data_IF_034450294503
#
_entry.id   IF_034450294503
#
_cell.length_a   1.000
_cell.length_b   1.000
_cell.length_c   1.000
_cell.angle_alpha   90.00
_cell.angle_beta   90.00
_cell.angle_gamma   90.00
#
_symmetry.space_group_name_H-M   'P 1'
#
loop_
_entity.id
_entity.type
_entity.pdbx_description
1 polymer ?
#
# COMPACT_ATOMS: atom_id res chain seq x y z
N UNK A 1 -32.72 73.20 40.58
CA UNK A 1 -32.02 71.42 40.97
C UNK A 1 -31.44 71.32 42.24
N UNK A 2 -31.83 70.30 42.69
CA UNK A 2 -31.10 70.25 44.31
C UNK A 2 -29.70 69.43 43.81
N UNK A 3 -28.82 69.93 44.88
CA UNK A 3 -27.33 69.33 44.56
C UNK A 3 -27.19 68.03 44.84
N UNK A 4 -28.34 67.04 45.48
CA UNK A 4 -28.48 66.13 45.43
C UNK A 4 -28.93 65.19 43.85
N UNK A 5 -29.51 66.14 43.08
CA UNK A 5 -30.00 65.63 42.05
C UNK A 5 -28.92 65.71 41.26
N UNK A 6 -28.22 66.63 41.02
CA UNK A 6 -27.08 66.65 40.32
C UNK A 6 -26.27 65.74 40.00
N UNK A 7 -25.87 65.28 41.62
CA UNK A 7 -24.92 64.35 42.15
C UNK A 7 -25.53 62.99 41.35
N UNK A 8 -26.43 63.04 41.36
CA UNK A 8 -27.39 61.48 41.10
C UNK A 8 -27.38 61.38 39.64
N UNK A 9 -27.81 62.30 39.21
CA UNK A 9 -27.32 62.49 37.18
C UNK A 9 -25.86 62.67 36.52
N UNK A 10 -24.73 63.08 37.47
CA UNK A 10 -23.48 63.22 36.63
C UNK A 10 -23.07 61.22 36.95
N UNK A 11 -23.44 61.05 38.30
CA UNK A 11 -23.26 59.59 38.42
C UNK A 11 -23.46 58.54 37.48
N UNK A 12 -25.12 58.87 37.36
CA UNK A 12 -25.42 58.09 36.06
C UNK A 12 -25.24 58.16 34.68
N UNK A 13 -24.82 58.97 34.38
CA UNK A 13 -23.93 59.63 33.46
C UNK A 13 -22.34 59.15 32.85
N UNK A 14 -21.99 58.88 34.27
CA UNK A 14 -20.42 58.48 34.10
C UNK A 14 -20.77 57.05 33.74
N UNK A 15 -21.59 56.31 35.01
CA UNK A 15 -22.30 54.56 35.21
C UNK A 15 -22.57 54.43 33.31
N UNK A 16 -23.52 55.49 32.42
CA UNK A 16 -23.77 55.11 31.04
C UNK A 16 -22.66 54.64 29.97
N UNK A 17 -22.06 55.32 30.34
CA UNK A 17 -20.90 55.76 29.35
C UNK A 17 -19.71 54.58 29.83
N UNK A 18 -19.17 54.47 31.48
CA UNK A 18 -18.78 52.76 30.91
C UNK A 18 -19.02 51.85 30.65
N UNK A 19 -20.49 51.72 30.86
CA UNK A 19 -21.12 50.86 30.46
C UNK A 19 -21.16 51.12 28.94
N UNK A 20 -21.72 51.88 28.31
CA UNK A 20 -21.34 51.99 26.60
C UNK A 20 -20.01 51.23 26.20
N UNK A 21 -18.86 51.97 26.84
CA UNK A 21 -17.48 51.65 26.74
C UNK A 21 -17.28 50.13 26.77
N UNK A 22 -17.69 49.29 27.63
CA UNK A 22 -17.46 47.82 27.97
C UNK A 22 -18.39 47.20 26.52
N UNK A 23 -19.60 47.95 26.35
CA UNK A 23 -20.78 47.20 24.99
C UNK A 23 -19.83 47.36 23.54
N UNK A 24 -18.93 48.76 23.28
CA UNK A 24 -18.19 48.71 22.50
C UNK A 24 -16.77 48.09 22.44
N UNK A 25 -16.22 47.62 23.53
CA UNK A 25 -14.74 46.50 22.79
C UNK A 25 -15.08 45.60 23.32
N UNK A 26 -16.78 44.81 23.03
CA UNK A 26 -16.86 43.46 23.51
C UNK A 26 -17.44 42.76 22.12
N UNK A 27 -17.48 42.46 21.13
CA UNK A 27 -18.06 41.45 19.90
C UNK A 27 -17.17 40.51 20.02
N UNK A 28 -18.11 39.53 19.81
CA UNK A 28 -17.90 38.11 19.43
C UNK A 28 -17.57 37.75 17.80
N UNK A 29 -16.84 37.46 17.41
CA UNK A 29 -16.20 37.37 15.99
C UNK A 29 -16.08 35.64 16.02
N UNK A 30 -17.78 35.58 15.76
CA UNK A 30 -18.11 34.01 15.24
C UNK A 30 -17.63 33.57 13.91
N UNK A 31 -16.22 33.08 13.64
CA UNK A 31 -15.65 32.53 12.01
C UNK A 31 -16.31 31.31 11.99
N UNK A 32 -17.35 30.97 11.25
CA UNK A 32 -17.23 29.60 10.70
C UNK A 32 -16.43 29.27 9.58
N UNK A 33 -15.28 28.60 9.74
CA UNK A 33 -14.74 27.90 8.86
C UNK A 33 -14.61 26.93 8.67
N UNK A 34 -14.92 26.40 7.24
CA UNK A 34 -14.52 25.21 7.18
C UNK A 34 -13.34 25.08 6.65
N UNK A 35 -12.85 23.46 6.58
CA UNK A 35 -11.41 23.23 6.50
C UNK A 35 -11.85 22.27 5.60
N UNK A 36 -11.79 21.27 4.17
CA UNK A 36 -11.82 20.91 3.11
C UNK A 36 -10.67 20.06 3.54
N UNK A 37 -10.37 18.87 4.01
CA UNK A 37 -9.37 17.77 4.19
C UNK A 37 -9.25 17.66 2.81
N UNK A 38 -8.49 17.27 1.90
CA UNK A 38 -8.03 16.56 1.04
C UNK A 38 -8.14 15.11 1.09
N UNK A 39 -8.32 14.02 0.24
CA UNK A 39 -8.65 12.89 0.10
C UNK A 39 -7.94 11.96 -0.08
N UNK A 40 -7.20 10.64 0.59
CA UNK A 40 -6.40 9.85 0.41
C UNK A 40 -7.23 8.56 -0.49
N UNK A 41 -6.97 8.68 -1.57
CA UNK A 41 -7.46 7.83 -2.47
C UNK A 41 -6.29 7.41 -3.99
N UNK A 42 -6.31 6.10 -4.17
CA UNK A 42 -5.56 5.17 -4.79
C UNK A 42 -6.03 3.80 -5.25
N UNK A 43 -5.20 3.38 -6.77
CA UNK A 43 -5.80 2.48 -7.44
C UNK A 43 -4.60 1.55 -8.04
N UNK A 44 -4.98 0.92 -8.24
CA UNK A 44 -3.97 -0.31 -9.25
C UNK A 44 -4.57 -0.32 -10.59
N UNK A 45 -3.97 0.33 -11.38
CA UNK A 45 -4.33 0.86 -12.60
C UNK A 45 -4.24 -0.40 -13.30
N UNK A 46 -5.64 -1.53 -13.76
CA UNK A 46 -5.68 -2.45 -14.80
C UNK A 46 -5.09 -2.56 -16.09
N UNK A 47 -4.71 -1.71 -16.47
CA UNK A 47 -4.56 -1.27 -18.15
C UNK A 47 -2.76 -2.00 -18.43
N UNK A 48 -1.92 -1.49 -17.65
CA UNK A 48 -0.50 -1.51 -17.84
C UNK A 48 -0.10 -3.08 -16.73
N UNK A 49 -0.89 -3.85 -16.08
CA UNK A 49 -0.84 -4.71 -15.37
C UNK A 49 -0.35 -5.59 -16.42
N UNK A 50 0.82 -6.41 -16.27
CA UNK A 50 1.62 -7.71 -16.95
C UNK A 50 2.16 -8.73 -15.75
N UNK A 51 2.03 -9.76 -16.42
CA UNK A 51 3.22 -10.89 -16.15
C UNK A 51 3.32 -11.81 -16.79
N UNK A 52 4.39 -12.54 -16.38
CA UNK A 52 5.34 -13.78 -17.33
C UNK A 52 4.16 -15.08 -17.72
N UNK A 53 4.04 -15.72 -18.20
CA UNK A 53 3.57 -17.00 -18.66
C UNK A 53 2.12 -16.87 -18.11
N UNK A 54 1.01 -16.08 -18.93
CA UNK A 54 -0.47 -16.18 -18.76
C UNK A 54 -0.94 -17.37 -19.13
N UNK A 55 -1.88 -17.86 -18.39
CA UNK A 55 -2.77 -18.98 -18.83
C UNK A 55 -3.30 -18.98 -20.40
N UNK A 56 -3.06 -20.18 -21.10
CA UNK A 56 -3.64 -19.93 -22.52
C UNK A 56 -3.01 -19.77 -23.53
N UNK A 57 -1.76 -19.07 -23.38
CA UNK A 57 -0.79 -18.60 -24.61
C UNK A 57 -0.46 -20.03 -25.60
N UNK A 58 0.17 -19.83 -26.71
CA UNK A 58 0.62 -20.91 -27.41
C UNK A 58 1.62 -21.35 -27.18
N UNK A 59 2.20 -22.32 -27.64
CA UNK A 59 3.77 -23.33 -26.88
C UNK A 59 4.87 -22.43 -27.96
N UNK A 60 6.61 -22.06 -27.19
CA UNK A 60 7.37 -21.67 -27.67
C UNK A 60 8.08 -20.18 -26.86
N UNK A 61 8.78 -19.85 -27.42
CA UNK A 61 10.07 -18.81 -26.83
C UNK A 61 8.95 -17.59 -27.13
N UNK A 62 9.59 -16.62 -25.71
CA UNK A 62 9.16 -15.75 -26.12
C UNK A 62 8.23 -14.74 -24.50
N UNK A 63 7.83 -13.76 -24.29
CA UNK A 63 7.10 -13.16 -23.31
C UNK A 63 5.38 -13.60 -23.49
N UNK A 64 5.10 -13.68 -24.94
CA UNK A 64 3.52 -14.08 -24.88
C UNK A 64 3.73 -15.33 -25.77
N UNK A 65 4.29 -16.35 -25.26
CA UNK A 65 4.18 -17.54 -25.33
C UNK A 65 4.28 -19.03 -24.56
N UNK A 66 3.72 -19.89 -24.47
CA UNK A 66 3.79 -20.67 -23.37
C UNK A 66 4.54 -21.75 -22.76
N UNK A 67 5.74 -21.08 -23.48
CA UNK A 67 7.13 -21.84 -22.48
C UNK A 67 7.49 -21.09 -21.21
N UNK A 68 7.70 -21.93 -20.37
CA UNK A 68 7.83 -21.35 -18.75
C UNK A 68 9.12 -20.60 -18.20
N UNK A 69 9.21 -20.10 -17.38
CA UNK A 69 10.34 -19.40 -16.98
C UNK A 69 10.70 -20.41 -15.95
N UNK A 70 12.41 -20.28 -15.70
CA UNK A 70 12.35 -20.90 -14.33
C UNK A 70 13.48 -20.68 -13.71
N UNK A 71 13.58 -20.24 -12.24
CA UNK A 71 14.46 -19.61 -11.34
C UNK A 71 15.63 -20.17 -11.46
N UNK A 72 16.49 -20.14 -12.35
CA UNK A 72 17.42 -20.51 -12.73
C UNK A 72 18.57 -19.75 -11.97
N UNK A 73 18.32 -18.53 -11.68
CA UNK A 73 19.58 -17.74 -10.67
C UNK A 73 19.16 -17.85 -9.06
N UNK A 74 18.25 -18.26 -8.83
CA UNK A 74 18.06 -18.53 -7.32
C UNK A 74 19.02 -18.45 -6.57
N UNK A 75 19.53 -18.26 -5.25
CA UNK A 75 18.98 -17.46 -4.89
C UNK A 75 18.78 -15.77 -5.05
N UNK A 76 19.52 -15.45 -6.12
CA UNK A 76 19.57 -14.07 -7.05
C UNK A 76 18.72 -14.04 -7.48
N UNK A 77 17.55 -12.82 -7.72
CA UNK A 77 16.23 -12.93 -8.50
C UNK A 77 16.81 -12.96 -10.11
N UNK A 78 15.63 -13.58 -10.99
CA UNK A 78 15.90 -13.93 -12.27
C UNK A 78 15.56 -14.88 -12.78
N UNK A 79 15.20 -15.09 -14.18
CA UNK A 79 14.88 -16.77 -14.88
C UNK A 79 15.48 -16.77 -16.28
N UNK A 80 15.24 -17.82 -16.01
CA UNK A 80 15.78 -18.71 -17.73
C UNK A 80 14.47 -19.07 -18.80
N UNK A 81 14.12 -18.83 -19.70
CA UNK A 81 12.85 -19.63 -20.25
C UNK A 81 13.20 -21.12 -20.62
N UNK A 82 12.50 -21.77 -20.63
CA UNK A 82 13.21 -23.85 -21.20
C UNK A 82 12.27 -23.62 -22.08
N UNK A 83 12.29 -24.71 -23.07
CA UNK A 83 11.79 -25.61 -23.75
C UNK A 83 10.63 -27.03 -22.93
N UNK A 84 9.75 -25.80 -22.18
CA UNK A 84 8.76 -26.87 -21.15
C UNK A 84 7.24 -25.87 -20.99
N UNK A 85 6.22 -26.48 -20.80
CA UNK A 85 5.30 -25.81 -20.04
C UNK A 85 4.84 -26.63 -19.47
N UNK A 86 5.09 -26.27 -17.89
CA UNK A 86 4.72 -26.98 -16.39
C UNK A 86 4.54 -25.70 -15.93
N UNK A 87 3.66 -24.89 -16.36
CA UNK A 87 2.76 -24.26 -15.24
C UNK A 87 2.02 -22.98 -16.20
N UNK A 88 1.33 -22.25 -15.46
CA UNK A 88 1.05 -20.93 -15.78
C UNK A 88 0.58 -20.03 -14.55
N UNK A 89 0.41 -18.68 -15.11
CA UNK A 89 -0.33 -17.61 -14.21
C UNK A 89 -1.16 -16.51 -14.66
N UNK A 90 -2.33 -17.09 -13.87
CA UNK A 90 -3.50 -15.98 -13.73
C UNK A 90 -3.35 -14.98 -13.05
N UNK A 91 -3.40 -13.41 -13.13
CA UNK A 91 -3.91 -12.48 -12.23
C UNK A 91 -4.80 -12.10 -12.51
N UNK A 92 -5.83 -11.47 -11.08
CA UNK A 92 -7.13 -10.87 -11.33
C UNK A 92 -6.88 -9.12 -10.04
N UNK A 93 -7.85 -8.77 -10.32
CA UNK A 93 -7.85 -7.53 -9.78
C UNK A 93 -8.55 -7.41 -8.80
N UNK A 94 -8.88 -6.90 -7.25
CA UNK A 94 -9.61 -6.58 -7.05
C UNK A 94 -10.43 -5.36 -6.35
N UNK A 95 -11.61 -5.10 -5.92
CA UNK A 95 -11.77 -3.68 -5.34
C UNK A 95 -12.40 -4.27 -3.92
N UNK A 96 -11.43 -4.23 -2.96
CA UNK A 96 -11.87 -5.29 -1.54
C UNK A 96 -13.19 -4.26 -1.16
N UNK A 97 -13.29 -3.09 -0.83
CA UNK A 97 -14.18 -2.00 -0.28
C UNK A 97 -15.14 -1.75 -0.85
N UNK A 98 -14.95 -1.69 -2.09
CA UNK A 98 -16.55 -0.96 -3.02
C UNK A 98 -16.30 0.05 -2.88
N UNK A 99 -15.08 0.60 -3.07
CA UNK A 99 -14.86 2.13 -3.97
C UNK A 99 -14.72 2.68 -4.90
N UNK A 100 -14.84 1.54 -5.96
CA UNK A 100 -14.77 1.36 -7.18
C UNK A 100 -12.60 1.01 -7.98
N UNK A 101 -12.12 1.42 -6.96
CA UNK A 101 -10.47 1.81 -7.60
C UNK A 101 -9.97 -0.45 -6.86
N UNK A 102 -8.78 -0.52 -7.68
CA UNK A 102 -8.19 -1.68 -7.51
C UNK A 102 -7.46 -1.54 -6.24
N UNK A 103 -7.34 -2.30 -5.11
CA UNK A 103 -6.79 -2.06 -4.27
C UNK A 103 -5.66 -3.48 -3.39
N UNK A 104 -6.22 -4.71 -4.38
CA UNK A 104 -5.98 -6.40 -4.27
C UNK A 104 -5.70 -6.65 -5.59
N UNK A 105 -4.63 -7.65 -5.56
CA UNK A 105 -4.31 -8.63 -6.44
C UNK A 105 -4.47 -9.82 -6.06
N UNK A 106 -5.49 -10.84 -6.80
CA UNK A 106 -5.45 -12.11 -6.61
C UNK A 106 -4.54 -13.34 -8.01
N UNK A 107 -3.36 -13.22 -7.32
CA UNK A 107 -2.45 -14.28 -8.38
C UNK A 107 -2.69 -15.64 -7.98
N UNK A 108 -2.94 -16.52 -9.03
CA UNK A 108 -3.40 -18.01 -9.05
C UNK A 108 -2.35 -18.30 -10.10
N UNK A 109 -1.76 -19.45 -9.65
CA UNK A 109 -0.50 -20.53 -10.07
C UNK A 109 -1.07 -21.88 -10.62
N UNK A 110 -1.12 -22.28 -12.04
CA UNK A 110 -2.05 -23.45 -12.38
C UNK A 110 -0.47 -24.43 -12.48
N UNK A 111 -1.30 -25.29 -12.22
CA UNK A 111 -0.27 -26.81 -12.60
C UNK A 111 1.01 -26.50 -12.50
N UNK A 112 1.54 -25.94 -11.69
CA UNK A 112 3.06 -25.37 -11.26
C UNK A 112 4.06 -26.27 -10.92
N UNK A 113 4.81 -26.41 -11.33
CA UNK A 113 6.11 -27.35 -11.04
C UNK A 113 6.93 -26.26 -10.19
N UNK A 114 7.89 -27.11 -9.44
CA UNK A 114 9.32 -26.81 -8.86
C UNK A 114 9.96 -26.31 -9.29
N UNK A 115 10.63 -24.77 -8.81
CA UNK A 115 11.43 -23.45 -9.75
C UNK A 115 10.53 -23.25 -11.14
N UNK A 116 9.29 -23.28 -10.96
CA UNK A 116 8.21 -22.17 -12.15
C UNK A 116 8.95 -20.65 -11.45
N UNK A 117 8.83 -19.95 -12.60
CA UNK A 117 8.99 -18.57 -11.91
C UNK A 117 8.03 -17.48 -12.64
N UNK A 118 7.62 -16.41 -12.25
CA UNK A 118 6.75 -15.72 -12.98
C UNK A 118 7.19 -13.95 -12.49
N UNK A 119 7.13 -13.65 -13.22
CA UNK A 119 7.16 -11.95 -12.76
C UNK A 119 6.03 -10.89 -12.91
N UNK A 120 5.48 -10.00 -12.23
CA UNK A 120 4.47 -9.30 -11.97
C UNK A 120 4.82 -8.17 -12.02
N UNK A 121 4.23 -7.17 -12.81
CA UNK A 121 4.51 -5.68 -12.86
C UNK A 121 3.03 -5.09 -13.23
N UNK A 122 2.65 -3.87 -12.28
CA UNK A 122 1.50 -3.88 -12.46
C UNK A 122 2.10 -1.93 -12.34
N UNK A 123 1.08 -1.15 -12.61
CA UNK A 123 1.32 0.15 -11.82
C UNK A 123 0.03 0.91 -10.60
N UNK A 124 0.52 1.16 -9.81
CA UNK A 124 -0.73 2.17 -9.08
C UNK A 124 -0.61 3.57 -9.22
N UNK A 125 -1.37 4.62 -9.17
CA UNK A 125 -1.79 5.83 -9.16
C UNK A 125 -2.65 6.68 -7.91
N UNK A 126 -1.78 7.86 -7.36
CA UNK A 126 -2.76 8.41 -7.04
C UNK A 126 -3.43 9.64 -7.71
N UNK A 127 -5.04 8.88 -7.54
CA UNK A 127 -6.39 9.59 -8.01
C UNK A 127 -6.92 10.20 -6.98
N UNK A 128 -6.47 10.53 -5.55
CA UNK A 128 -6.51 11.28 -4.38
C UNK A 128 -6.27 12.79 -4.31
N UNK A 129 -6.50 13.54 -3.11
CA UNK A 129 -6.25 14.86 -3.92
C UNK A 129 -5.01 15.23 -2.63
N UNK A 130 -4.27 13.96 -1.92
CA UNK A 130 -3.52 14.68 -1.26
C UNK A 130 -1.95 13.45 -1.17
N UNK A 131 -0.93 13.71 -1.29
CA UNK A 131 -0.10 12.41 -1.45
C UNK A 131 -0.32 11.53 -0.55
N UNK A 132 0.57 10.11 -0.86
CA UNK A 132 0.50 9.44 -0.49
C UNK A 132 1.99 8.43 -0.70
N UNK A 133 2.00 7.50 0.12
CA UNK A 133 3.22 6.42 0.09
C UNK A 133 2.49 5.03 0.44
N UNK A 134 2.56 3.94 -0.50
CA UNK A 134 2.84 2.59 -0.20
C UNK A 134 3.38 2.65 1.16
N UNK A 135 2.65 2.25 2.45
CA UNK A 135 3.12 1.83 3.08
C UNK A 135 3.30 0.30 3.94
N UNK A 136 2.58 -0.79 3.51
CA UNK A 136 2.38 -1.75 3.71
C UNK A 136 2.15 -3.11 2.63
N UNK A 137 2.23 -4.04 2.48
CA UNK A 137 1.79 -5.30 2.01
C UNK A 137 1.44 -6.16 2.87
N UNK A 138 -0.33 -7.07 2.86
CA UNK A 138 -0.40 -7.89 3.16
C UNK A 138 -0.36 -9.05 2.45
N UNK A 139 0.83 -9.76 2.67
CA UNK A 139 0.82 -11.74 2.40
C UNK A 139 0.27 -12.29 2.90
N UNK A 140 -0.31 -13.16 2.50
CA UNK A 140 -1.04 -13.86 3.00
C UNK A 140 -1.55 -14.12 5.09
N UNK A 141 -1.88 -12.67 4.93
CA UNK A 141 -2.21 -12.38 6.58
C UNK A 141 -1.24 -11.79 6.74
N UNK A 142 0.42 -11.64 6.37
CA UNK A 142 1.69 -11.36 7.07
C UNK A 142 2.04 -9.42 6.53
N UNK A 143 2.19 -8.92 7.45
CA UNK A 143 2.09 -7.21 6.62
C UNK A 143 4.22 -7.42 6.67
N UNK A 144 4.92 -6.35 5.69
CA UNK A 144 5.48 -6.35 5.40
C UNK A 144 4.88 -4.69 5.06
N UNK A 145 6.26 -3.81 5.44
CA UNK A 145 6.76 -2.72 5.78
C UNK A 145 7.72 -1.68 4.83
N UNK A 146 8.58 -2.61 4.46
CA UNK A 146 9.74 -2.86 3.68
C UNK A 146 10.15 -4.05 3.71
N UNK A 147 11.29 -3.96 2.65
CA UNK A 147 11.93 -5.25 2.31
C UNK A 147 13.27 -4.48 1.60
N UNK A 148 13.98 -4.60 2.24
CA UNK A 148 15.45 -3.64 2.50
C UNK A 148 16.34 -4.43 1.34
N UNK A 149 16.70 -4.16 0.35
CA UNK A 149 17.61 -4.65 -1.21
C UNK A 149 18.96 -4.43 -0.08
N UNK A 150 19.23 -3.82 0.78
CA UNK A 150 20.76 -3.99 1.52
C UNK A 150 20.37 -5.12 2.58
N UNK A 151 19.08 -5.53 3.09
CA UNK A 151 19.42 -6.70 4.39
C UNK A 151 18.53 -7.84 3.58
N UNK A 152 17.90 -7.70 2.16
CA UNK A 152 17.86 -9.35 1.73
C UNK A 152 18.99 -9.70 1.93
N UNK A 153 19.35 -11.27 2.25
CA UNK A 153 20.48 -12.11 1.92
C UNK A 153 19.25 -13.31 1.15
N UNK A 154 17.70 -13.24 1.37
CA UNK A 154 16.82 -13.75 0.82
C UNK A 154 15.50 -13.18 0.58
N UNK A 155 14.58 -13.61 -0.36
CA UNK A 155 13.06 -13.22 -0.33
C UNK A 155 12.26 -13.57 0.85
N UNK A 156 10.54 -13.53 0.23
CA UNK A 156 9.42 -13.54 1.46
C UNK A 156 9.62 -15.21 1.27
N UNK A 157 9.53 -16.09 2.18
CA UNK A 157 9.31 -17.38 1.69
C UNK A 157 7.51 -17.62 2.56
N UNK A 158 6.57 -18.19 1.96
CA UNK A 158 5.67 -18.14 2.33
C UNK A 158 4.76 -20.11 1.93
N UNK A 159 4.77 -20.15 2.85
CA UNK A 159 3.79 -21.73 3.24
C UNK A 159 1.92 -21.21 2.69
N UNK A 160 1.58 -21.85 1.27
CA UNK A 160 0.39 -21.83 0.99
C UNK A 160 -0.53 -22.43 1.34
N UNK A 161 0.04 -24.07 1.28
CA UNK A 161 -0.68 -25.70 1.39
C UNK A 161 -1.18 -25.60 2.96
N UNK A 162 -0.43 -25.24 3.87
CA UNK A 162 -0.47 -25.05 5.74
C UNK A 162 0.42 -26.56 6.08
N UNK A 163 1.67 -27.49 4.89
CA UNK A 163 2.33 -28.49 5.52
C UNK A 163 3.25 -28.19 6.74
N UNK A 164 3.55 -26.86 6.38
CA UNK A 164 5.03 -26.23 7.52
C UNK A 164 5.97 -26.26 6.37
N UNK A 165 5.78 -25.95 5.50
CA UNK A 165 7.16 -25.90 4.31
C UNK A 165 6.76 -25.04 3.44
N UNK A 166 7.63 -23.97 3.16
CA UNK A 166 7.23 -22.93 2.00
C UNK A 166 6.63 -23.55 0.51
N UNK A 167 6.33 -22.79 0.32
CA UNK A 167 5.71 -23.11 -1.32
C UNK A 167 5.63 -22.53 -2.29
N UNK A 168 6.84 -20.80 -1.60
CA UNK A 168 6.53 -19.56 -2.54
C UNK A 168 7.91 -19.16 -2.14
N UNK A 169 8.30 -18.29 -2.81
CA UNK A 169 9.58 -17.23 -2.65
C UNK A 169 9.19 -15.88 -3.80
N UNK A 170 8.90 -14.92 -2.90
CA UNK A 170 8.67 -13.74 -3.25
C UNK A 170 9.54 -12.29 -3.58
N UNK A 171 10.19 -12.05 -4.10
CA UNK A 171 11.29 -10.75 -4.26
C UNK A 171 10.29 -9.79 -5.12
N UNK A 172 10.61 -8.47 -3.87
CA UNK A 172 9.80 -7.76 -3.96
C UNK A 172 10.61 -6.66 -2.63
N UNK A 173 10.41 -5.17 -3.32
CA UNK A 173 10.76 -3.94 -2.83
C UNK A 173 10.91 -2.78 -2.76
N UNK A 174 10.10 -2.75 -4.56
CA UNK A 174 10.08 -1.20 -5.50
C UNK A 174 9.22 -0.36 -4.52
N UNK A 175 9.54 0.69 -4.55
CA UNK A 175 8.36 2.09 -4.26
C UNK A 175 8.05 1.89 -3.00
N UNK A 176 8.45 1.47 -1.71
CA UNK A 176 7.55 1.32 -0.38
C UNK A 176 8.15 2.69 -0.01
N UNK A 177 7.43 3.70 0.66
CA UNK A 177 7.57 4.98 1.18
C UNK A 177 8.03 6.23 0.38
N UNK A 178 7.37 5.33 -1.16
CA UNK A 178 8.07 6.51 -2.19
C UNK A 178 7.04 7.51 -2.20
N UNK A 179 7.03 8.45 -2.23
CA UNK A 179 6.04 9.93 -2.28
C UNK A 179 5.34 9.87 -3.38
N UNK A 180 3.98 9.52 -3.75
CA UNK A 180 3.11 10.11 -4.82
C UNK A 180 2.44 11.59 -4.44
N UNK A 181 2.65 12.32 -5.49
CA UNK A 181 1.44 13.58 -5.43
C UNK A 181 0.29 12.99 -6.17
N UNK A 182 -0.78 13.45 -5.95
CA UNK A 182 -1.99 13.23 -6.73
C UNK A 182 -1.65 13.37 -8.65
N UNK A 183 -2.44 12.62 -9.09
CA UNK A 183 -2.22 12.30 -10.32
C UNK A 183 -0.55 11.51 -10.74
N UNK A 184 -0.39 11.49 -9.58
CA UNK A 184 1.50 10.95 -9.56
C UNK A 184 1.44 8.93 -9.80
N UNK A 185 2.09 7.92 -10.85
CA UNK A 185 1.98 7.02 -10.39
C UNK A 185 3.38 6.19 -10.10
N UNK A 186 3.51 5.38 -9.60
CA UNK A 186 4.82 4.30 -9.47
C UNK A 186 4.13 2.77 -10.29
N UNK A 187 5.47 2.56 -10.77
CA UNK A 187 5.23 1.17 -11.60
C UNK A 187 5.81 0.11 -10.28
N UNK A 188 5.14 -1.19 -9.81
CA UNK A 188 5.49 -1.72 -8.59
C UNK A 188 5.82 -3.12 -9.41
N UNK A 189 7.10 -3.89 -8.97
CA UNK A 189 7.03 -5.22 -9.93
C UNK A 189 7.87 -6.33 -9.17
N UNK A 190 6.97 -7.48 -8.59
CA UNK A 190 7.82 -8.65 -7.94
C UNK A 190 7.92 -9.93 -8.91
N UNK A 191 8.76 -10.53 -8.33
CA UNK A 191 9.50 -12.35 -9.05
C UNK A 191 8.48 -13.13 -7.73
N UNK A 192 8.40 -14.25 -8.36
CA UNK A 192 7.87 -14.92 -7.98
C UNK A 192 8.10 -16.63 -7.93
N UNK A 193 8.79 -17.29 -7.33
CA UNK A 193 9.26 -18.31 -7.83
C UNK A 193 8.83 -20.08 -7.05
N UNK A 194 8.08 -20.68 -7.28
CA UNK A 194 7.86 -22.12 -6.60
C UNK A 194 9.08 -22.88 -6.20
N UNK A 195 8.32 -23.11 -4.90
CA UNK A 195 10.10 -23.58 -4.40
C UNK A 195 9.66 -25.14 -4.14
N UNK A 196 10.87 -25.77 -4.24
CA UNK A 196 10.91 -27.71 -4.39
C UNK A 196 10.18 -27.89 -3.28
N UNK A 197 9.82 -27.48 -2.28
CA UNK A 197 8.82 -28.78 -1.38
C UNK A 197 7.40 -28.00 -2.13
N UNK A 198 6.81 -27.01 -2.64
CA UNK A 198 5.78 -27.04 -3.17
C UNK A 198 4.98 -28.44 -4.16
N UNK A 199 3.71 -28.75 -4.09
CA UNK A 199 3.30 -30.14 -4.54
C UNK A 199 3.60 -29.77 -5.84
N UNK A 200 4.43 -30.49 -6.33
CA UNK A 200 4.05 -30.34 -7.88
C UNK A 200 3.10 -30.72 -8.60
N UNK A 201 2.48 -30.09 -9.52
CA UNK A 201 1.43 -30.06 -10.36
C UNK A 201 0.11 -29.15 -9.70
N UNK A 202 0.84 -28.61 -8.65
CA UNK A 202 -0.89 -27.73 -7.80
C UNK A 202 -1.07 -27.12 -8.66
N UNK A 203 -2.30 -26.30 -8.53
CA UNK A 203 -2.94 -25.15 -8.16
C UNK A 203 -2.73 -24.17 -7.24
N UNK A 204 -2.21 -23.12 -6.72
CA UNK A 204 -1.63 -22.59 -5.98
C UNK A 204 -2.78 -20.88 -6.07
N UNK A 205 -3.30 -20.37 -4.64
CA UNK A 205 -3.54 -18.81 -5.03
C UNK A 205 -3.23 -18.69 -4.07
N UNK A 206 -3.21 -17.08 -4.00
CA UNK A 206 -2.94 -16.34 -2.24
C UNK A 206 -3.29 -14.67 -3.27
N UNK A 207 -3.85 -13.71 -2.74
CA UNK A 207 -3.86 -12.97 -2.47
C UNK A 207 -2.76 -11.93 -1.75
N UNK A 208 -2.45 -10.54 -2.45
CA UNK A 208 -1.83 -9.53 -2.01
C UNK A 208 -2.54 -8.46 -2.23
N UNK A 209 -2.41 -7.21 -0.58
CA UNK A 209 -3.28 -6.45 -0.57
C UNK A 209 -2.39 -5.61 -0.07
N UNK A 210 -2.14 -4.27 -0.88
CA UNK A 210 -1.32 -3.08 -0.56
C UNK A 210 -2.04 -2.28 0.34
N UNK A 211 -1.45 -1.30 1.20
CA UNK A 211 -2.07 0.13 1.67
C UNK A 211 -1.42 1.13 1.34
N UNK A 212 -2.10 2.22 0.74
CA UNK A 212 -1.17 3.48 1.18
C UNK A 212 -1.43 4.14 2.55
N UNK A 213 -1.00 5.08 2.95
CA UNK A 213 -0.83 5.93 4.07
C UNK A 213 -0.07 7.50 3.64
N UNK A 214 -0.98 8.45 3.91
CA UNK A 214 -1.10 9.99 4.05
C UNK A 214 0.71 10.10 4.23
N UNK A 215 1.09 11.05 3.13
CA UNK A 215 2.69 11.16 3.21
C UNK A 215 3.23 11.55 4.14
N UNK A 216 2.27 12.07 5.31
CA UNK A 216 2.98 12.81 7.00
C UNK A 216 2.65 12.00 7.62
N UNK A 217 1.73 10.79 7.34
CA UNK A 217 1.74 9.69 8.54
C UNK A 217 2.38 8.69 8.48
N UNK A 218 3.23 8.55 7.17
CA UNK A 218 3.95 7.42 6.73
C UNK A 218 4.64 7.18 8.03
N UNK A 219 4.99 5.47 8.95
CA UNK A 219 6.61 4.99 9.22
C UNK A 219 6.65 3.35 8.91
N UNK A 220 7.23 3.08 9.45
CA UNK A 220 7.65 1.41 9.62
C UNK A 220 7.95 0.90 11.22
N UNK A 221 7.13 -0.12 11.21
CA UNK A 221 7.53 -0.73 12.95
C UNK A 221 8.87 -0.82 12.80
N UNK A 222 9.64 -0.61 14.37
CA UNK A 222 11.01 -1.53 14.13
C UNK A 222 10.76 -2.54 14.98
N UNK A 223 11.46 -3.08 14.13
CA UNK A 223 11.84 -4.87 14.68
C UNK A 223 12.38 -4.70 15.74
N UNK A 224 11.77 -4.57 17.65
CA UNK A 224 12.75 -4.91 18.44
C UNK A 224 12.81 -6.33 18.63
N UNK A 225 13.69 -6.51 18.32
CA UNK A 225 14.80 -7.88 19.01
C UNK A 225 14.65 -7.94 20.77
N UNK A 226 14.30 -8.75 21.30
CA UNK A 226 14.59 -8.23 22.69
C UNK A 226 15.97 -8.71 22.59
N UNK A 227 16.67 -7.54 23.36
CA UNK A 227 17.59 -8.01 23.58
C UNK A 227 17.61 -9.05 25.01
N UNK A 228 18.17 -10.00 24.92
CA UNK A 228 17.99 -11.17 26.21
C UNK A 228 18.78 -10.55 27.35
N UNK A 229 18.06 -10.64 28.65
CA UNK A 229 19.04 -9.74 29.79
C UNK A 229 19.70 -10.73 29.75
N UNK A 230 21.15 -10.22 30.05
CA UNK A 230 22.18 -10.86 30.61
C UNK A 230 21.88 -11.20 31.88
N UNK A 231 21.44 -12.57 32.54
CA UNK A 231 21.78 -13.10 33.95
C UNK A 231 23.35 -13.07 33.71
#
# INVERSE_FOLDING_TARGET
MNKSMIYMLSMALVGLSVLAGLAMWTDSLKANSYVSTGELDWEIVSGPTIWLDACGLEPGYGMFKGNDWNATFLPMPGAAQLDKDVGCTNVSLIDSDGDGDYDTMNVTLVNVYPWYYTHIAFKVHNDGTIPLKIWRVVFDGHEYYEINEAELQQGVEVDLNGDGQPDILVWWGDNFGKQLHPCQSADISFDLTILQTAPQGASLSFTIYFDAIAWNEYYTPSTVTPIPDKE
#
